data_IF_001487996768
#
_entry.id   IF_001487996768
#
_cell.length_a   1.000
_cell.length_b   1.000
_cell.length_c   1.000
_cell.angle_alpha   90.00
_cell.angle_beta   90.00
_cell.angle_gamma   90.00
#
_symmetry.space_group_name_H-M   'P 1'
#
loop_
_entity.id
_entity.type
_entity.pdbx_description
1 polymer ?
#
# COMPACT_ATOMS: atom_id res chain seq x y z
N UNK A 1 -1.59 -17.80 18.58
CA UNK A 1 -2.93 -18.29 17.78
C UNK A 1 -3.92 -19.66 18.75
N UNK A 2 -3.15 -20.43 19.32
CA UNK A 2 -3.82 -21.52 19.71
C UNK A 2 -4.52 -21.11 21.07
N UNK A 3 -5.16 -19.54 21.09
CA UNK A 3 -5.80 -19.37 22.15
C UNK A 3 -7.64 -19.52 21.33
N UNK A 4 -8.35 -20.83 21.92
CA UNK A 4 -9.47 -20.73 21.36
C UNK A 4 -10.50 -19.77 22.01
N UNK A 5 -10.32 -18.65 22.77
CA UNK A 5 -11.36 -17.96 23.17
C UNK A 5 -10.90 -16.44 22.29
N UNK A 6 -10.04 -16.39 21.42
CA UNK A 6 -10.10 -15.50 20.62
C UNK A 6 -10.55 -15.19 19.11
N UNK A 7 -11.28 -14.83 18.66
CA UNK A 7 -12.16 -15.01 17.05
C UNK A 7 -11.42 -14.23 16.07
N UNK A 8 -10.92 -13.25 16.16
CA UNK A 8 -9.98 -12.49 15.13
C UNK A 8 -8.68 -11.68 15.76
N UNK A 9 -7.96 -11.71 15.28
CA UNK A 9 -6.43 -10.60 14.79
C UNK A 9 -6.69 -9.44 14.58
N UNK A 10 -5.82 -8.57 14.88
CA UNK A 10 -5.22 -7.37 13.91
C UNK A 10 -4.17 -7.24 14.07
N UNK A 11 -3.49 -7.60 12.40
CA UNK A 11 -1.70 -7.61 12.14
C UNK A 11 -1.82 -6.10 12.05
N UNK A 12 -0.34 -5.76 12.73
CA UNK A 12 -0.03 -4.46 12.13
C UNK A 12 1.62 -4.62 12.48
N UNK A 13 2.12 -5.61 11.93
CA UNK A 13 3.36 -5.96 12.04
C UNK A 13 4.03 -5.08 10.71
N UNK A 14 5.51 -5.36 10.39
CA UNK A 14 5.98 -4.76 9.48
C UNK A 14 5.55 -5.27 7.76
N UNK A 15 5.28 -4.77 6.97
CA UNK A 15 4.96 -5.46 5.55
C UNK A 15 5.68 -6.85 4.91
N UNK A 16 6.45 -7.12 5.37
CA UNK A 16 7.58 -8.45 5.11
C UNK A 16 6.87 -9.93 6.11
N UNK A 17 5.97 -9.37 7.13
CA UNK A 17 5.54 -9.92 7.87
C UNK A 17 3.88 -10.75 8.05
N UNK A 18 3.65 -9.33 6.91
CA UNK A 18 1.59 -9.93 6.84
C UNK A 18 1.52 -10.98 5.62
N UNK A 19 2.50 -11.26 5.19
CA UNK A 19 1.89 -12.77 4.26
C UNK A 19 1.76 -13.78 5.13
N UNK A 20 2.95 -14.38 5.90
CA UNK A 20 3.27 -15.23 7.29
C UNK A 20 2.13 -14.97 8.22
N UNK A 21 1.65 -14.01 8.43
CA UNK A 21 0.80 -13.88 9.44
C UNK A 21 -0.53 -14.10 9.23
N UNK A 22 -0.76 -13.83 7.87
CA UNK A 22 -2.14 -13.98 7.45
C UNK A 22 -2.52 -14.86 7.58
N UNK A 23 -1.68 -16.11 6.94
CA UNK A 23 -1.23 -17.58 6.31
C UNK A 23 -2.16 -18.12 7.95
N UNK A 24 -1.21 -17.90 8.49
CA UNK A 24 -1.02 -18.62 10.19
C UNK A 24 -2.06 -18.03 10.88
N UNK A 25 -2.67 -16.98 10.66
CA UNK A 25 -3.86 -16.71 11.20
C UNK A 25 -5.10 -17.46 10.99
N UNK A 26 -5.29 -17.48 9.38
CA UNK A 26 -6.61 -18.18 8.61
C UNK A 26 -6.35 -19.79 9.03
N UNK A 27 -5.06 -20.06 9.48
CA UNK A 27 -5.09 -21.60 8.96
C UNK A 27 -5.62 -22.14 10.64
N UNK A 28 -5.14 -20.95 11.81
CA UNK A 28 -5.62 -21.16 12.96
C UNK A 28 -7.01 -20.80 12.94
N UNK A 29 -8.06 -21.08 12.22
CA UNK A 29 -9.24 -20.02 12.01
C UNK A 29 -10.10 -19.14 12.49
N UNK A 30 -8.64 -17.94 12.72
CA UNK A 30 -9.11 -16.65 12.89
C UNK A 30 -9.76 -15.78 12.07
N UNK A 31 -10.44 -14.95 11.73
CA UNK A 31 -10.85 -13.89 11.39
C UNK A 31 -9.86 -12.44 11.27
N UNK A 32 -9.62 -12.02 10.15
CA UNK A 32 -8.02 -11.29 9.81
C UNK A 32 -8.92 -9.79 9.52
N UNK A 33 -7.93 -9.09 10.50
CA UNK A 33 -8.07 -7.62 9.77
C UNK A 33 -6.84 -7.42 9.55
N UNK A 34 -5.76 -6.76 8.28
CA UNK A 34 -4.72 -6.80 8.20
C UNK A 34 -4.21 -5.42 7.86
N UNK A 35 -3.19 -4.26 8.63
CA UNK A 35 -2.65 -2.86 8.41
C UNK A 35 -2.29 -3.12 7.07
N UNK A 36 -2.21 -1.79 5.59
CA UNK A 36 -1.86 -1.78 4.56
C UNK A 36 -0.21 -1.64 4.98
N UNK A 37 0.53 -1.71 3.78
CA UNK A 37 0.12 -2.38 2.55
C UNK A 37 -0.49 -4.10 2.69
N UNK A 38 -1.02 -4.48 1.97
CA UNK A 38 -1.90 -6.11 2.06
C UNK A 38 -0.16 -7.15 2.20
N UNK A 39 0.50 -7.37 1.43
CA UNK A 39 1.81 -7.79 1.13
C UNK A 39 3.21 -7.15 0.63
N UNK A 40 4.60 -7.35 0.38
CA UNK A 40 5.50 -7.15 -0.48
C UNK A 40 5.12 -7.27 -1.81
N UNK A 41 4.69 -8.84 -2.40
CA UNK A 41 4.46 -9.01 -3.68
C UNK A 41 3.22 -9.81 -3.69
N UNK A 42 2.88 -9.70 -5.21
CA UNK A 42 1.42 -10.28 -5.92
C UNK A 42 0.87 -11.81 -5.61
N UNK A 43 2.86 -12.23 -4.93
CA UNK A 43 2.56 -13.58 -5.45
C UNK A 43 2.50 -13.73 -3.84
N UNK A 44 2.87 -13.08 -3.02
CA UNK A 44 2.62 -13.21 -1.57
C UNK A 44 0.91 -12.90 -1.07
N UNK A 45 0.44 -12.05 -2.21
CA UNK A 45 -1.02 -11.54 -1.90
C UNK A 45 -1.99 -12.77 -2.38
N UNK A 46 -1.94 -13.54 -3.30
CA UNK A 46 -2.19 -14.92 -4.35
C UNK A 46 -2.33 -15.61 -3.39
N UNK A 47 -1.36 -16.03 -2.13
CA UNK A 47 -1.04 -17.00 -0.90
C UNK A 47 -2.03 -16.76 0.10
N UNK A 48 -1.87 -15.56 0.76
CA UNK A 48 -3.18 -14.98 1.45
C UNK A 48 -4.56 -15.49 0.90
N UNK A 49 -4.96 -14.75 -0.39
CA UNK A 49 -5.95 -15.04 -0.93
C UNK A 49 -6.85 -16.39 -0.24
N UNK A 50 -5.74 -17.66 -1.05
CA UNK A 50 -6.06 -18.89 -1.22
C UNK A 50 -6.23 -19.32 0.38
N UNK A 51 -5.50 -18.88 1.43
CA UNK A 51 -5.20 -19.28 2.48
C UNK A 51 -6.51 -19.25 3.19
N UNK A 52 -6.87 -17.35 3.25
CA UNK A 52 -8.17 -17.34 3.81
C UNK A 52 -9.70 -18.11 3.33
N UNK A 53 -9.34 -18.11 1.61
CA UNK A 53 -10.62 -18.79 1.42
C UNK A 53 -10.90 -20.50 1.79
N UNK A 54 -9.79 -21.07 1.88
CA UNK A 54 -9.95 -22.59 1.94
C UNK A 54 -10.15 -22.82 3.54
N UNK A 55 -9.52 -21.39 4.64
CA UNK A 55 -10.46 -21.52 5.60
C UNK A 55 -11.20 -20.77 6.40
N UNK A 56 -11.88 -20.33 5.04
CA UNK A 56 -13.76 -19.84 5.10
C UNK A 56 -13.76 -18.54 6.22
N UNK A 57 -12.43 -18.09 6.29
CA UNK A 57 -11.96 -16.80 7.10
C UNK A 57 -12.46 -15.16 6.68
N UNK A 58 -13.08 -14.37 7.53
CA UNK A 58 -13.00 -13.46 6.71
C UNK A 58 -12.04 -12.35 6.70
N UNK A 59 -11.56 -11.61 6.06
CA UNK A 59 -10.29 -11.00 5.78
C UNK A 59 -10.50 -9.21 5.33
N UNK A 60 -9.75 -8.63 6.22
CA UNK A 60 -10.17 -6.88 5.67
C UNK A 60 -8.53 -5.71 5.73
N UNK A 61 -8.18 -5.54 4.67
CA UNK A 61 -6.94 -5.10 4.98
C UNK A 61 -7.88 -3.07 4.99
N UNK A 62 -6.56 -3.13 5.91
CA UNK A 62 -6.51 -1.25 6.86
C UNK A 62 -6.58 -0.30 5.43
N UNK A 63 -7.52 0.01 4.50
CA UNK A 63 -7.67 0.58 3.80
C UNK A 63 -8.62 1.54 4.57
N UNK A 64 -8.28 2.02 4.94
CA UNK A 64 -9.62 3.14 5.84
C UNK A 64 -10.06 4.40 4.95
N UNK A 65 -9.38 4.78 4.34
CA UNK A 65 -10.26 5.51 3.29
C UNK A 65 -11.42 5.76 2.58
N UNK A 66 -11.49 4.19 2.16
CA UNK A 66 -12.86 3.78 2.12
C UNK A 66 -14.05 4.02 2.82
N UNK A 67 -13.64 4.14 4.05
CA UNK A 67 -14.69 4.54 4.90
C UNK A 67 -14.83 5.92 5.26
N UNK A 68 -13.50 6.91 4.52
CA UNK A 68 -14.30 8.41 4.65
C UNK A 68 -14.71 9.13 4.11
N UNK A 69 -15.82 9.80 4.51
CA UNK A 69 -16.79 10.18 3.27
C UNK A 69 -16.28 11.10 2.75
N UNK A 70 -15.31 11.63 2.23
CA UNK A 70 -14.88 12.82 1.60
C UNK A 70 -14.66 11.95 0.05
N UNK A 71 -13.95 11.04 0.28
CA UNK A 71 -13.05 10.04 -0.70
C UNK A 71 -14.54 8.87 -1.29
N UNK A 72 -15.17 8.88 -0.81
CA UNK A 72 -16.58 7.99 -0.99
C UNK A 72 -17.31 8.95 -1.83
N UNK A 73 -18.14 10.15 -1.71
CA UNK A 73 -18.45 11.21 -2.13
C UNK A 73 -17.79 11.41 -3.19
N UNK A 74 -16.21 11.47 -2.99
CA UNK A 74 -16.01 11.75 -5.24
C UNK A 74 -16.12 10.56 -5.56
N UNK A 75 -15.84 9.73 -5.43
CA UNK A 75 -15.99 8.40 -6.01
C UNK A 75 -17.12 8.30 -6.77
N UNK A 76 -18.54 8.85 -5.57
CA UNK A 76 -20.05 9.00 -6.22
C UNK A 76 -20.15 9.82 -6.95
N UNK A 77 -19.53 10.87 -6.74
CA UNK A 77 -19.88 11.80 -7.88
C UNK A 77 -19.34 11.46 -9.48
N UNK A 78 -18.22 11.09 -9.66
CA UNK A 78 -17.54 10.61 -10.46
C UNK A 78 -18.26 9.42 -11.20
N UNK A 79 -18.64 7.88 -10.77
CA UNK A 79 -19.42 7.57 -11.37
C UNK A 79 -21.03 7.60 -11.42
N UNK A 80 -21.52 8.68 -10.55
CA UNK A 80 -22.60 8.98 -11.64
C UNK A 80 -23.05 10.27 -12.65
N UNK A 81 -21.29 10.23 -12.70
CA UNK A 81 -21.36 11.32 -14.11
C UNK A 81 -21.57 12.51 -14.25
N UNK A 82 -21.25 13.36 -12.67
CA UNK A 82 -21.09 14.86 -12.43
C UNK A 82 -20.49 15.34 -13.00
N UNK A 83 -18.95 14.77 -13.45
CA UNK A 83 -17.94 15.60 -14.24
C UNK A 83 -18.04 15.04 -16.20
N UNK A 84 -19.33 14.16 -16.06
CA UNK A 84 -19.09 13.62 -17.23
C UNK A 84 -18.26 12.59 -17.85
N UNK A 85 -17.96 12.08 -19.02
CA UNK A 85 -17.08 11.05 -19.18
C UNK A 85 -15.46 11.16 -18.07
N UNK A 86 -15.27 10.49 -17.46
CA UNK A 86 -13.70 10.29 -16.94
C UNK A 86 -13.09 10.07 -17.98
N UNK A 87 -11.76 11.14 -18.13
CA UNK A 87 -10.55 11.11 -19.05
C UNK A 87 -9.43 10.76 -18.22
N UNK A 88 -9.09 11.12 -16.97
CA UNK A 88 -7.61 10.95 -16.43
C UNK A 88 -7.85 10.78 -14.77
N UNK A 89 -7.30 10.07 -14.24
CA UNK A 89 -7.08 10.58 -12.54
C UNK A 89 -5.64 10.26 -12.62
N UNK A 90 -5.49 11.61 -11.71
CA UNK A 90 -3.73 11.62 -11.07
C UNK A 90 -3.84 11.63 -9.97
N UNK A 91 -3.01 10.70 -9.10
CA UNK A 91 -2.79 10.76 -8.13
C UNK A 91 -1.61 11.36 -7.38
N UNK A 92 -1.66 12.12 -6.20
CA UNK A 92 -0.57 12.80 -5.56
C UNK A 92 0.02 12.00 -4.45
N UNK A 93 1.30 11.38 -4.19
CA UNK A 93 1.47 10.46 -2.81
C UNK A 93 2.59 11.04 -1.99
N UNK A 94 2.96 11.83 -2.76
CA UNK A 94 4.41 12.64 -2.10
C UNK A 94 5.75 11.89 -2.68
N UNK A 95 6.99 12.32 -2.08
CA UNK A 95 8.40 11.85 -2.41
C UNK A 95 8.64 10.77 -1.27
N UNK A 96 9.76 10.02 -1.70
CA UNK A 96 10.48 9.03 -0.83
C UNK A 96 11.08 9.46 -0.16
N UNK A 97 11.62 9.50 1.29
CA UNK A 97 12.94 10.20 1.87
C UNK A 97 14.08 9.35 1.29
N UNK A 98 15.34 10.07 1.03
CA UNK A 98 16.43 9.86 1.20
C UNK A 98 17.44 9.59 2.29
N UNK A 99 18.45 9.00 2.50
CA UNK A 99 18.89 8.92 3.82
C UNK A 99 19.50 7.52 4.36
N UNK A 100 19.61 6.98 5.12
CA UNK A 100 19.61 5.52 6.31
C UNK A 100 21.04 5.13 5.60
N UNK A 101 21.88 6.15 5.68
CA UNK A 101 23.06 6.13 6.05
C UNK A 101 24.03 5.87 7.31
N UNK A 102 23.35 5.48 8.54
CA UNK A 102 23.80 5.70 9.54
C UNK A 102 24.27 4.49 9.92
N UNK A 103 25.89 4.28 10.56
CA UNK A 103 26.37 3.06 10.56
C UNK A 103 25.94 1.88 11.33
N UNK A 104 26.29 0.19 11.27
CA UNK A 104 25.15 -0.59 11.89
C UNK A 104 25.62 -0.39 13.08
N UNK A 105 24.43 -0.84 14.40
CA UNK A 105 24.60 -0.36 15.74
C UNK A 105 24.44 -1.82 15.98
N UNK A 106 24.79 -1.83 17.42
CA UNK A 106 24.30 -2.86 18.25
C UNK A 106 22.74 -3.06 18.53
N UNK A 107 21.82 -4.27 18.52
CA UNK A 107 20.78 -4.52 18.24
C UNK A 107 19.93 -3.87 19.94
N UNK A 108 19.20 -3.61 20.13
CA UNK A 108 18.83 -2.84 21.45
C UNK A 108 18.00 -3.40 22.34
N UNK A 109 18.54 -3.18 23.61
CA UNK A 109 17.64 -4.92 24.56
C UNK A 109 16.44 -5.59 24.00
N UNK A 110 15.41 -6.29 24.15
CA UNK A 110 14.40 -6.39 24.07
C UNK A 110 13.94 -6.92 22.52
N UNK A 111 14.70 -6.20 21.73
CA UNK A 111 14.36 -6.38 20.25
C UNK A 111 15.09 -7.69 19.76
N UNK A 112 14.35 -8.57 19.51
CA UNK A 112 15.07 -10.12 18.91
C UNK A 112 15.21 -9.93 17.37
N UNK A 113 16.50 -9.32 16.52
CA UNK A 113 16.46 -8.69 15.40
C UNK A 113 16.25 -10.09 14.56
N UNK A 114 16.62 -11.48 15.11
CA UNK A 114 16.35 -12.36 13.94
C UNK A 114 15.07 -12.67 13.68
N UNK A 115 14.40 -12.68 14.70
CA UNK A 115 12.63 -12.32 14.61
C UNK A 115 12.43 -11.22 13.85
N UNK A 116 12.86 -10.13 14.59
CA UNK A 116 12.10 -8.94 13.04
C UNK A 116 12.27 -8.88 11.93
N UNK A 117 13.85 -9.74 11.28
CA UNK A 117 13.53 -9.86 10.08
C UNK A 117 13.18 -10.98 8.94
N UNK A 118 13.12 -12.27 10.03
CA UNK A 118 12.10 -12.99 9.66
C UNK A 118 12.53 -13.48 7.92
N UNK A 119 11.88 -13.28 7.18
CA UNK A 119 12.00 -13.72 5.81
C UNK A 119 12.92 -12.81 4.95
N UNK A 120 12.53 -12.14 5.61
CA UNK A 120 14.06 -10.75 4.82
C UNK A 120 15.63 -10.94 5.04
N UNK A 121 16.33 -10.66 4.10
CA UNK A 121 17.72 -11.10 3.87
C UNK A 121 18.21 -10.57 5.84
N UNK A 122 19.47 -11.71 5.79
CA UNK A 122 20.25 -11.56 7.24
C UNK A 122 20.95 -10.15 6.71
N UNK A 123 20.41 -9.11 8.01
CA UNK A 123 21.81 -7.78 7.74
C UNK A 123 21.84 -7.96 9.13
N UNK A 124 22.90 -6.91 9.33
CA UNK A 124 23.02 -6.12 10.55
C UNK A 124 22.06 -4.78 10.94
N UNK A 125 21.84 -4.77 12.39
CA UNK A 125 20.53 -4.05 13.02
C UNK A 125 21.84 -2.75 12.34
N UNK A 126 20.71 -1.65 12.00
CA UNK A 126 20.85 -0.05 11.90
C UNK A 126 19.64 0.60 12.09
N UNK A 127 19.61 1.74 13.07
CA UNK A 127 18.62 2.25 13.39
C UNK A 127 17.35 2.29 11.96
N UNK A 128 17.79 2.79 11.30
CA UNK A 128 16.75 3.50 10.21
C UNK A 128 16.74 1.95 9.53
N UNK A 129 16.75 1.30 9.86
CA UNK A 129 16.26 0.15 8.81
C UNK A 129 14.86 -1.24 9.63
N UNK A 130 15.01 -0.09 10.77
CA UNK A 130 13.68 -0.84 11.96
C UNK A 130 12.27 -0.22 11.93
N UNK A 131 11.74 -0.01 13.23
CA UNK A 131 10.56 0.29 13.17
C UNK A 131 10.61 2.05 12.29
N UNK A 132 9.49 2.22 11.98
CA UNK A 132 8.76 3.41 11.00
C UNK A 132 9.48 3.47 9.45
N UNK A 133 10.83 3.45 9.67
CA UNK A 133 12.24 3.69 8.39
C UNK A 133 12.29 2.31 7.81
N UNK A 134 11.79 1.15 8.15
CA UNK A 134 11.73 -0.23 7.19
C UNK A 134 10.86 0.10 6.28
N UNK A 135 10.52 1.06 5.80
CA UNK A 135 9.61 1.62 4.70
C UNK A 135 10.10 1.79 3.46
N UNK A 136 11.37 2.06 3.51
CA UNK A 136 12.39 2.94 2.40
C UNK A 136 13.28 1.65 1.93
N UNK A 137 13.25 0.30 2.29
CA UNK A 137 13.95 -0.51 2.28
C UNK A 137 13.27 -1.27 1.48
N UNK A 138 13.23 -2.01 0.05
CA UNK A 138 12.66 -2.54 -0.83
C UNK A 138 12.90 -4.20 0.01
N UNK A 139 13.62 -4.44 0.80
CA UNK A 139 13.27 -5.90 1.81
C UNK A 139 12.35 -5.93 2.66
N UNK A 140 11.24 -4.89 2.78
CA UNK A 140 11.02 -4.94 4.14
C UNK A 140 9.43 -4.29 3.42
N UNK A 141 9.43 -3.23 2.46
CA UNK A 141 8.44 -2.60 2.35
C UNK A 141 8.48 -2.44 0.36
N UNK A 142 8.09 -1.62 0.12
CA UNK A 142 7.81 -1.13 -1.03
C UNK A 142 7.88 0.60 -1.56
N UNK A 143 8.42 1.10 -0.34
CA UNK A 143 8.12 3.05 -0.39
C UNK A 143 7.36 3.65 -0.37
N UNK A 144 7.26 5.04 -0.38
CA UNK A 144 6.03 5.49 -1.20
C UNK A 144 4.99 5.10 -1.73
N UNK A 145 5.32 4.77 -2.89
CA UNK A 145 4.53 3.85 -3.81
C UNK A 145 3.71 2.80 -3.23
N UNK A 146 4.14 1.98 -2.36
CA UNK A 146 3.15 1.24 -1.76
C UNK A 146 2.51 1.68 -0.20
N UNK A 147 2.90 2.53 0.18
CA UNK A 147 2.98 2.99 1.25
C UNK A 147 1.59 3.59 1.57
N UNK A 148 1.42 5.18 0.19
CA UNK A 148 0.48 5.87 0.00
C UNK A 148 0.08 5.64 -1.40
N UNK A 149 0.47 4.79 -1.96
CA UNK A 149 -0.40 4.33 -3.19
C UNK A 149 -1.35 3.54 -2.61
N UNK A 150 -1.07 2.95 -1.68
CA UNK A 150 -2.06 1.28 -1.30
C UNK A 150 -3.35 2.53 -1.11
N UNK A 151 -3.34 3.86 -0.48
CA UNK A 151 -4.04 4.57 -0.31
C UNK A 151 -4.79 5.51 -1.61
N UNK A 152 -4.47 6.55 -2.05
CA UNK A 152 -4.56 6.84 -3.19
C UNK A 152 -5.18 6.52 -4.66
N UNK A 153 -4.05 5.30 -5.09
CA UNK A 153 -4.65 4.19 -6.27
C UNK A 153 -5.23 3.54 -5.85
N UNK A 154 -5.50 3.14 -4.58
CA UNK A 154 -6.89 2.21 -3.91
C UNK A 154 -8.35 2.98 -4.53
N UNK A 155 -8.22 4.14 -4.02
CA UNK A 155 -9.54 5.11 -4.36
C UNK A 155 -9.67 5.62 -5.69
N UNK A 156 -8.52 5.73 -6.77
CA UNK A 156 -8.37 5.98 -7.90
C UNK A 156 -9.05 5.11 -8.52
N UNK A 157 -8.35 3.91 -8.65
CA UNK A 157 -9.53 2.56 -9.05
C UNK A 157 -10.85 2.64 -8.64
N UNK A 158 -11.54 2.69 -7.66
CA UNK A 158 -12.93 2.48 -6.62
C UNK A 158 -13.45 3.70 -7.46
N UNK A 159 -13.24 4.81 -8.04
CA UNK A 159 -13.86 6.21 -8.65
C UNK A 159 -14.07 5.54 -10.28
N UNK A 160 -12.47 4.79 -10.75
CA UNK A 160 -12.74 4.33 -11.95
C UNK A 160 -13.65 3.23 -12.51
N UNK A 161 -14.09 2.64 -11.37
CA UNK A 161 -15.04 1.18 -11.45
C UNK A 161 -14.29 -0.03 -11.78
N UNK A 162 -12.61 -0.08 -11.21
CA UNK A 162 -11.97 -0.78 -11.89
C UNK A 162 -11.03 -1.55 -10.73
N UNK A 163 -11.75 -1.53 -9.44
CA UNK A 163 -11.21 -2.44 -8.13
C UNK A 163 -11.11 -3.63 -8.51
N UNK A 164 -11.83 -4.68 -9.63
CA UNK A 164 -11.84 -5.47 -9.13
C UNK A 164 -10.99 -6.48 -10.95
N UNK A 165 -10.20 -5.66 -11.71
CA UNK A 165 -10.14 -5.82 -12.77
C UNK A 165 -8.14 -5.42 -12.64
N UNK A 166 -7.79 -3.97 -11.95
CA UNK A 166 -6.63 -3.55 -12.05
C UNK A 166 -6.13 -3.37 -13.40
N UNK A 167 -5.02 -2.54 -13.48
CA UNK A 167 -4.19 -2.15 -14.55
C UNK A 167 -3.80 -3.04 -15.11
N UNK A 168 -3.46 -3.10 -16.99
CA UNK A 168 -3.41 -3.59 -18.01
C UNK A 168 -1.91 -3.76 -18.50
N UNK A 169 -1.60 -2.37 -18.13
CA UNK A 169 -0.04 -2.02 -18.16
C UNK A 169 0.55 -0.74 -17.60
N UNK A 170 1.92 -0.54 -16.78
CA UNK A 170 2.21 -0.08 -16.30
C UNK A 170 3.85 0.50 -16.88
N UNK A 171 3.93 2.10 -17.28
CA UNK A 171 4.93 2.29 -17.84
C UNK A 171 5.02 4.31 -16.76
N UNK A 172 6.31 3.97 -16.84
CA UNK A 172 7.09 5.39 -15.64
C UNK A 172 8.26 5.86 -16.00
N UNK A 173 8.88 7.06 -14.95
CA UNK A 173 10.21 7.00 -14.65
C UNK A 173 9.99 7.11 -12.95
N UNK A 174 11.65 6.83 -12.26
CA UNK A 174 11.98 7.24 -10.92
C UNK A 174 13.14 7.17 -10.50
N UNK A 175 13.38 8.11 -10.41
CA UNK A 175 15.08 8.60 -9.32
C UNK A 175 14.93 7.54 -8.02
N UNK A 176 16.04 7.14 -7.88
CA UNK A 176 16.67 6.16 -6.57
C UNK A 176 17.31 7.10 -6.25
N UNK A 177 17.32 6.57 -4.59
CA UNK A 177 18.93 7.10 -3.96
C UNK A 177 20.40 6.36 -4.17
N UNK A 178 21.25 7.04 -3.75
CA UNK A 178 22.66 6.52 -3.92
C UNK A 178 22.83 5.29 -3.06
N UNK A 179 23.57 4.37 -3.49
CA UNK A 179 23.48 2.83 -2.77
C UNK A 179 24.31 2.89 -1.52
N UNK A 180 24.01 1.79 -0.10
CA UNK A 180 24.27 2.20 1.04
C UNK A 180 23.49 2.61 2.33
N UNK A 181 22.49 2.82 1.44
CA UNK A 181 21.50 3.89 2.47
C UNK A 181 20.20 3.11 2.29
N UNK A 182 18.97 3.81 2.29
CA UNK A 182 17.57 3.71 1.94
C UNK A 182 17.65 3.19 0.15
N UNK A 183 16.82 2.67 -0.29
CA UNK A 183 16.84 1.61 -1.74
C UNK A 183 15.21 1.92 -2.23
N UNK A 184 14.84 2.20 -1.79
CA UNK A 184 13.31 2.77 -2.78
C UNK A 184 13.29 3.70 -3.41
N UNK A 185 12.14 4.01 -4.29
CA UNK A 185 12.14 5.30 -5.29
C UNK A 185 12.12 6.88 -4.82
N UNK A 186 12.67 7.97 -5.05
CA UNK A 186 12.56 8.94 -4.25
C UNK A 186 11.31 9.85 -4.63
N UNK A 187 11.50 10.03 -6.45
CA UNK A 187 10.55 10.64 -7.32
C UNK A 187 9.89 9.48 -8.12
N UNK A 188 8.84 10.04 -8.82
CA UNK A 188 8.51 8.84 -9.60
C UNK A 188 7.02 9.53 -10.48
N UNK A 189 7.01 9.68 -11.59
CA UNK A 189 6.16 9.25 -12.47
C UNK A 189 5.40 8.20 -13.14
N UNK A 190 4.45 7.46 -12.68
CA UNK A 190 3.83 6.19 -12.89
C UNK A 190 2.48 6.26 -13.96
N UNK A 191 2.72 6.19 -15.16
CA UNK A 191 1.14 5.85 -15.50
C UNK A 191 0.31 4.49 -15.69
N UNK A 192 -0.43 4.10 -15.28
CA UNK A 192 -1.27 2.66 -15.32
C UNK A 192 -2.05 3.01 -16.37
N UNK A 193 -2.10 1.92 -16.84
CA UNK A 193 -3.37 1.87 -17.97
C UNK A 193 -4.52 0.61 -17.49
N UNK A 194 -5.53 0.99 -17.83
CA UNK A 194 -6.52 0.27 -17.94
C UNK A 194 -7.56 0.11 -18.80
N UNK A 195 -8.31 -1.77 -19.09
CA UNK A 195 -8.83 -1.73 -20.18
C UNK A 195 -10.05 -1.37 -19.54
N UNK A 196 -10.94 -0.62 -20.94
CA UNK A 196 -12.23 0.33 -21.17
C UNK A 196 -12.52 1.18 -20.03
N UNK A 197 -10.97 1.71 -19.32
CA UNK A 197 -11.26 3.06 -18.29
C UNK A 197 -10.56 4.00 -18.03
N UNK A 198 -10.54 4.94 -17.26
CA UNK A 198 -9.49 6.06 -17.72
C UNK A 198 -7.97 5.67 -16.94
N UNK A 199 -6.70 6.03 -17.40
CA UNK A 199 -5.76 6.27 -17.30
C UNK A 199 -5.81 6.26 -15.55
N UNK A 200 -4.51 5.90 -14.71
CA UNK A 200 -4.10 6.86 -13.82
C UNK A 200 -2.79 7.02 -14.10
N UNK A 201 -2.19 8.25 -13.69
CA UNK A 201 -0.96 8.62 -13.17
C UNK A 201 -0.75 8.87 -11.66
N UNK A 202 0.40 8.02 -11.41
CA UNK A 202 1.19 8.67 -10.02
C UNK A 202 1.92 9.07 -9.92
N UNK A 203 1.79 10.05 -8.94
CA UNK A 203 3.04 11.16 -8.89
C UNK A 203 3.57 11.18 -7.55
N UNK A 204 4.90 11.04 -7.64
CA UNK A 204 5.30 11.96 -6.28
C UNK A 204 5.25 12.99 -6.40
N UNK A 205 5.13 14.48 -6.67
CA UNK A 205 5.17 16.13 -6.44
C UNK A 205 3.75 16.22 -6.75
N UNK A 206 3.19 17.39 -6.31
CA UNK A 206 2.11 17.75 -6.08
C UNK A 206 0.91 17.66 -4.61
N UNK A 207 0.00 18.65 -4.65
CA UNK A 207 -0.69 18.38 -3.84
C UNK A 207 -1.28 17.40 -3.55
N UNK A 208 -0.96 16.78 -1.97
CA UNK A 208 -1.57 14.98 -1.95
C UNK A 208 -2.79 15.24 -1.76
N UNK A 209 -3.29 14.26 -2.94
CA UNK A 209 -4.81 14.24 -3.05
C UNK A 209 -5.09 13.36 -4.32
N UNK A 210 -6.28 12.93 -5.20
CA UNK A 210 -6.66 12.50 -5.79
C UNK A 210 -7.35 13.45 -6.65
N UNK A 211 -6.90 13.80 -8.30
CA UNK A 211 -7.99 14.32 -9.00
C UNK A 211 -8.47 13.96 -10.21
N UNK A 212 -9.71 13.64 -9.79
CA UNK A 212 -10.22 13.08 -11.16
C UNK A 212 -10.74 14.11 -12.07
N UNK A 213 -10.49 14.12 -13.60
CA UNK A 213 -10.42 14.80 -14.47
C UNK A 213 -11.84 14.32 -15.62
N UNK A 214 -12.85 14.64 -16.00
CA UNK A 214 -13.68 14.49 -16.99
C UNK A 214 -13.82 15.44 -17.69
N UNK A 215 -14.90 15.10 -19.03
CA UNK A 215 -15.34 16.52 -19.54
C UNK A 215 -16.30 17.00 -19.36
N UNK A 216 -16.96 17.36 -18.21
CA UNK A 216 -17.62 18.31 -18.03
C UNK A 216 -17.02 19.32 -16.66
N UNK A 217 -15.72 18.70 -15.72
CA UNK A 217 -15.23 18.97 -14.95
C UNK A 217 -14.37 18.16 -14.07
N UNK A 218 -13.67 19.06 -12.96
CA UNK A 218 -13.01 17.79 -12.27
C UNK A 218 -13.34 17.83 -10.95
N UNK A 219 -12.67 16.98 -10.12
CA UNK A 219 -12.97 16.68 -8.78
C UNK A 219 -11.66 16.47 -8.17
N UNK A 220 -10.86 17.18 -6.99
CA UNK A 220 -9.97 17.14 -6.47
C UNK A 220 -10.40 16.63 -5.32
N UNK A 221 -9.98 15.49 -4.15
CA UNK A 221 -10.26 14.73 -3.03
C UNK A 221 -8.63 14.49 -2.17
N UNK A 222 -9.04 15.07 -0.71
CA UNK A 222 -8.14 14.55 0.04
C UNK A 222 -8.40 13.93 1.28
N UNK A 223 -7.59 14.29 2.53
CA UNK A 223 -7.96 14.18 4.14
C UNK A 223 -8.24 15.25 4.01
N UNK A 224 -8.20 16.43 3.94
CA UNK A 224 -8.65 18.15 4.06
C UNK A 224 -9.89 17.95 3.10
N UNK A 225 -9.98 17.65 2.00
CA UNK A 225 -11.25 18.28 0.95
C UNK A 225 -11.53 17.62 0.39
N UNK A 226 -13.24 18.28 -0.50
CA UNK A 226 -13.07 17.87 -1.57
C UNK A 226 -14.18 18.85 -2.33
#
# INVERSE_FOLDING_TARGET
LDRSDIDAVVIATPDHWHAAAIIDSAQAGKDIYCEKPLTLTIDEGKQCVKAVRNAGRVFQTGSQQRSDWKFRHACELVRNGYIGDLKQIDTYIGEGPTGGHDPNVGVPPGLDWDRWLGQAPMVPYRVTRCHYEFRWWYAYSGGKLTDWGAHHNDIAQWGNGTEETGPISAEGTATFPEPGGYDTAITFDIRFEYKDAAPVICHSTGDNGIKFTGTKGEIFVSRSEI
#
